data_IF_661713258202
#
_entry.id   IF_661713258202
#
_cell.length_a   1.000
_cell.length_b   1.000
_cell.length_c   1.000
_cell.angle_alpha   90.00
_cell.angle_beta   90.00
_cell.angle_gamma   90.00
#
_symmetry.space_group_name_H-M   'P 1'
#
loop_
_entity.id
_entity.type
_entity.pdbx_description
1 polymer ?
#
# COMPACT_ATOMS: atom_id res chain seq x y z
N UNK A 1 -7.06 -3.54 -30.23
CA UNK A 1 -6.68 -3.11 -29.02
C UNK A 1 -8.58 -1.92 -28.93
N UNK A 2 -9.02 -2.66 -28.11
CA UNK A 2 -10.25 -2.06 -27.58
C UNK A 2 -10.17 -0.94 -26.84
N UNK A 3 -10.29 0.23 -27.46
CA UNK A 3 -10.45 1.53 -26.11
C UNK A 3 -12.02 1.46 -25.64
N UNK A 4 -11.77 1.16 -24.32
CA UNK A 4 -13.13 1.37 -23.81
C UNK A 4 -13.57 2.63 -23.53
N UNK A 5 -15.00 2.60 -23.88
CA UNK A 5 -15.52 3.59 -23.87
C UNK A 5 -15.36 4.88 -23.08
N UNK A 6 -15.83 5.80 -23.42
CA UNK A 6 -15.38 6.72 -22.13
C UNK A 6 -15.90 6.43 -21.40
N UNK A 7 -15.96 6.64 -20.43
CA UNK A 7 -16.82 6.39 -19.02
C UNK A 7 -17.74 7.88 -18.86
N UNK A 8 -18.90 7.80 -18.51
CA UNK A 8 -19.78 9.39 -18.00
C UNK A 8 -19.50 9.88 -16.85
N UNK A 9 -19.68 11.20 -16.90
CA UNK A 9 -19.02 12.00 -16.06
C UNK A 9 -19.21 11.31 -14.31
N UNK A 10 -18.61 11.56 -13.87
CA UNK A 10 -18.53 10.63 -12.55
C UNK A 10 -19.45 11.47 -11.27
N UNK A 11 -20.42 10.81 -11.14
CA UNK A 11 -21.31 11.20 -9.96
C UNK A 11 -20.68 12.25 -8.85
N UNK A 12 -21.00 13.15 -8.06
CA UNK A 12 -20.03 13.69 -6.74
C UNK A 12 -20.00 12.22 -5.76
N UNK A 13 -21.17 11.27 -5.55
CA UNK A 13 -21.46 9.82 -4.75
C UNK A 13 -19.97 9.47 -4.49
N UNK A 14 -19.63 9.03 -5.97
CA UNK A 14 -17.96 8.40 -6.63
C UNK A 14 -16.99 8.86 -6.48
N UNK A 15 -17.11 10.15 -5.48
CA UNK A 15 -15.37 10.28 -5.03
C UNK A 15 -14.50 9.86 -4.90
N UNK A 16 -14.92 8.87 -4.24
CA UNK A 16 -14.09 7.45 -3.58
C UNK A 16 -13.05 6.67 -4.38
N UNK A 17 -14.33 6.36 -5.48
CA UNK A 17 -13.99 5.48 -6.35
C UNK A 17 -13.16 6.73 -7.96
N UNK A 18 -13.22 7.28 -7.72
CA UNK A 18 -12.38 7.83 -8.66
C UNK A 18 -11.12 7.70 -9.02
N UNK A 19 -10.43 7.49 -7.46
CA UNK A 19 -8.80 7.46 -7.79
C UNK A 19 -8.21 6.12 -8.43
N UNK A 20 -9.16 5.07 -7.79
CA UNK A 20 -9.14 3.17 -8.25
C UNK A 20 -9.97 3.65 -9.89
N UNK A 21 -10.24 3.88 -10.74
CA UNK A 21 -10.45 4.49 -11.86
C UNK A 21 -9.33 5.24 -12.62
N UNK A 22 -9.55 6.09 -12.32
CA UNK A 22 -7.53 6.53 -12.80
C UNK A 22 -6.72 6.03 -12.71
N UNK A 23 -6.87 4.80 -12.01
CA UNK A 23 -5.61 4.10 -11.76
C UNK A 23 -5.58 2.90 -12.56
N UNK A 24 -6.61 2.24 -12.91
CA UNK A 24 -7.21 1.47 -13.47
C UNK A 24 -6.65 1.86 -15.19
N UNK A 25 -7.06 3.05 -15.37
CA UNK A 25 -6.85 3.14 -16.97
C UNK A 25 -5.53 4.10 -16.97
N UNK A 26 -4.55 4.28 -15.95
CA UNK A 26 -2.94 4.28 -16.41
C UNK A 26 -2.47 2.56 -16.59
N UNK A 27 -3.28 1.99 -15.77
CA UNK A 27 -2.76 0.23 -16.44
C UNK A 27 -3.09 -0.47 -17.54
N UNK A 28 -4.49 0.33 -18.04
CA UNK A 28 -4.93 -0.40 -19.38
C UNK A 28 -4.19 -1.59 -20.12
N UNK A 29 -2.79 -0.32 -20.26
CA UNK A 29 -1.92 -0.56 -21.32
C UNK A 29 -0.34 -1.28 -20.85
N UNK A 30 -0.42 -1.25 -19.36
CA UNK A 30 0.81 -1.72 -18.92
C UNK A 30 0.41 -3.33 -18.13
N UNK A 31 -1.31 -3.39 -17.82
CA UNK A 31 -1.38 -4.40 -17.03
C UNK A 31 -2.92 -4.55 -16.84
N UNK A 32 -3.03 -5.63 -17.99
CA UNK A 32 -4.69 -5.11 -17.67
C UNK A 32 -5.65 -6.10 -16.89
N UNK A 33 -5.05 -7.22 -15.94
CA UNK A 33 -5.72 -7.80 -14.95
C UNK A 33 -5.00 -6.91 -14.10
N UNK A 34 -4.45 -6.31 -13.63
CA UNK A 34 -4.50 -5.05 -12.39
C UNK A 34 -5.49 -4.11 -12.76
N UNK A 35 -5.89 -3.34 -14.19
CA UNK A 35 -6.68 -2.87 -14.89
C UNK A 35 -8.24 -3.23 -14.49
N UNK A 36 -8.69 -4.68 -14.70
CA UNK A 36 -10.04 -5.33 -14.42
C UNK A 36 -10.37 -5.32 -13.03
N UNK A 37 -9.68 -5.24 -12.06
CA UNK A 37 -9.64 -5.69 -10.67
C UNK A 37 -9.92 -4.49 -10.08
N UNK A 38 -9.04 -3.74 -10.47
CA UNK A 38 -9.30 -1.87 -10.04
C UNK A 38 -10.75 -1.57 -10.32
N UNK A 39 -11.41 -1.68 -11.62
CA UNK A 39 -12.77 -1.52 -12.28
C UNK A 39 -13.41 -2.62 -11.32
N UNK A 40 -13.47 -3.70 -10.80
CA UNK A 40 -14.38 -4.56 -10.34
C UNK A 40 -14.82 -3.94 -8.78
N UNK A 41 -13.65 -3.26 -8.47
CA UNK A 41 -13.66 -2.83 -6.75
C UNK A 41 -13.98 -1.68 -6.95
N UNK A 42 -14.29 -0.64 -7.97
CA UNK A 42 -14.89 -0.03 -8.33
C UNK A 42 -16.53 -0.01 -8.30
N UNK A 43 -17.11 -0.78 -8.53
CA UNK A 43 -18.09 -1.71 -9.32
C UNK A 43 -18.94 -1.80 -8.07
N UNK A 44 -17.93 -2.53 -7.22
CA UNK A 44 -18.80 -3.43 -5.98
C UNK A 44 -18.75 -1.90 -4.90
N UNK A 45 -17.82 -1.11 -5.05
CA UNK A 45 -17.80 -0.25 -3.94
C UNK A 45 -19.00 1.11 -4.51
N UNK A 46 -19.09 1.01 -5.81
CA UNK A 46 -20.15 1.93 -6.40
C UNK A 46 -21.80 1.58 -6.12
N UNK A 47 -21.78 -0.03 -6.24
CA UNK A 47 -23.07 -0.58 -5.67
C UNK A 47 -23.38 -0.24 -4.59
N UNK A 48 -22.34 -0.39 -3.39
CA UNK A 48 -22.26 0.09 -1.96
C UNK A 48 -22.69 1.44 -1.41
N UNK A 49 -22.76 2.27 -2.35
CA UNK A 49 -22.57 3.28 -2.22
C UNK A 49 -24.16 4.30 -2.87
N UNK A 50 -24.43 4.15 -4.21
CA UNK A 50 -25.59 4.29 -4.29
C UNK A 50 -25.66 4.08 -5.53
N UNK A 51 -27.08 2.88 -5.44
CA UNK A 51 -27.60 1.84 -6.71
C UNK A 51 -29.28 2.47 -6.69
N UNK A 52 -29.24 3.78 -6.26
CA UNK A 52 -30.79 4.51 -6.54
C UNK A 52 -30.90 5.26 -7.50
N UNK A 53 -29.72 6.49 -7.18
CA UNK A 53 -29.74 7.27 -8.47
C UNK A 53 -29.81 6.63 -9.72
N UNK A 54 -30.02 7.63 -10.78
CA UNK A 54 -30.48 7.02 -12.31
C UNK A 54 -29.18 7.28 -12.96
N UNK A 55 -28.48 8.42 -12.42
CA UNK A 55 -27.33 8.84 -13.32
C UNK A 55 -25.77 7.65 -13.03
N UNK A 56 -26.00 7.03 -11.35
CA UNK A 56 -24.81 6.23 -10.95
C UNK A 56 -25.41 4.79 -11.57
N UNK A 57 -26.81 4.59 -11.90
CA UNK A 57 -26.89 3.40 -12.38
C UNK A 57 -26.52 3.59 -14.21
N UNK A 58 -26.54 4.45 -14.62
CA UNK A 58 -26.07 4.58 -16.21
C UNK A 58 -24.57 4.42 -16.10
N UNK A 59 -23.38 5.26 -15.31
CA UNK A 59 -22.49 4.83 -14.86
C UNK A 59 -22.38 3.78 -14.86
N UNK A 60 -22.64 2.99 -13.65
CA UNK A 60 -22.55 1.49 -13.30
C UNK A 60 -22.79 0.54 -14.42
N UNK A 61 -23.77 0.70 -15.51
CA UNK A 61 -23.63 -0.01 -16.46
C UNK A 61 -22.73 0.29 -17.67
N UNK A 62 -22.20 1.51 -17.38
CA UNK A 62 -21.48 1.06 -18.59
C UNK A 62 -19.93 0.68 -17.96
N UNK A 63 -19.70 0.49 -16.53
CA UNK A 63 -18.20 0.17 -16.24
C UNK A 63 -18.71 -1.05 -16.18
N UNK A 64 -19.86 -1.93 -16.06
CA UNK A 64 -20.02 -3.72 -16.64
C UNK A 64 -19.60 -3.83 -17.45
N UNK A 65 -20.00 -2.98 -18.81
CA UNK A 65 -19.83 -3.38 -20.30
C UNK A 65 -18.10 -2.93 -20.47
N UNK A 66 -17.66 -2.42 -19.64
CA UNK A 66 -16.28 -2.11 -19.97
C UNK A 66 -15.37 -3.67 -18.70
N UNK A 67 -16.13 -3.91 -17.97
CA UNK A 67 -15.61 -5.28 -17.35
C UNK A 67 -15.66 -6.30 -18.72
N UNK A 68 -17.01 -6.68 -19.03
CA UNK A 68 -17.41 -7.69 -19.74
C UNK A 68 -16.30 -7.62 -20.63
N UNK A 69 -15.95 -6.57 -21.44
CA UNK A 69 -15.23 -6.54 -22.48
C UNK A 69 -13.33 -6.52 -22.43
N UNK A 70 -12.71 -5.81 -21.18
CA UNK A 70 -12.12 -6.81 -20.42
C UNK A 70 -11.59 -8.19 -19.96
N UNK A 71 -12.60 -8.64 -19.54
CA UNK A 71 -12.98 -10.14 -19.35
C UNK A 71 -13.28 -11.01 -20.43
N UNK A 72 -13.86 -10.78 -21.41
CA UNK A 72 -13.54 -11.27 -23.02
C UNK A 72 -11.95 -11.33 -23.09
N UNK A 73 -11.71 -10.17 -22.90
CA UNK A 73 -10.17 -10.19 -23.91
C UNK A 73 -8.98 -10.39 -23.15
N UNK A 74 -8.90 -10.83 -21.73
CA UNK A 74 -8.60 -11.48 -20.75
C UNK A 74 -8.52 -13.00 -20.44
N UNK A 75 -9.46 -13.77 -21.28
CA UNK A 75 -10.63 -14.68 -20.49
C UNK A 75 -9.52 -16.05 -21.23
N UNK A 76 -8.50 -16.00 -21.67
CA UNK A 76 -7.54 -16.94 -21.62
C UNK A 76 -6.58 -17.00 -20.38
N UNK A 77 -6.52 -15.98 -20.00
CA UNK A 77 -5.59 -15.95 -18.55
C UNK A 77 -6.09 -16.45 -17.81
N UNK A 78 -5.24 -17.23 -17.07
CA UNK A 78 -5.39 -17.79 -15.61
C UNK A 78 -5.87 -16.78 -14.16
N UNK A 79 -5.55 -15.81 -14.34
CA UNK A 79 -5.39 -14.54 -13.29
C UNK A 79 -6.69 -14.40 -13.33
N UNK A 80 -8.25 -14.16 -14.42
CA UNK A 80 -9.39 -13.96 -14.01
C UNK A 80 -10.33 -15.46 -13.76
N UNK A 81 -9.44 -16.35 -14.15
CA UNK A 81 -10.31 -17.50 -14.38
C UNK A 81 -10.00 -18.38 -12.63
N UNK A 82 -9.21 -17.80 -12.34
CA UNK A 82 -8.75 -18.40 -10.55
C UNK A 82 -8.65 -16.90 -9.75
N UNK A 83 -9.69 -17.18 -8.75
CA UNK A 83 -9.21 -15.81 -8.19
C UNK A 83 -8.15 -15.60 -7.11
N UNK A 84 -7.91 -17.14 -6.60
CA UNK A 84 -6.05 -17.06 -6.21
C UNK A 84 -5.16 -16.47 -6.79
N UNK A 85 -5.28 -17.04 -8.27
CA UNK A 85 -3.86 -16.16 -8.95
C UNK A 85 -3.95 -14.88 -8.95
N UNK A 86 -5.12 -14.48 -9.42
CA UNK A 86 -5.49 -12.95 -10.02
C UNK A 86 -5.17 -12.13 -8.09
N UNK A 87 -5.78 -12.79 -7.11
CA UNK A 87 -5.01 -12.17 -5.94
C UNK A 87 -3.24 -12.20 -5.37
N UNK A 88 -3.23 -13.18 -6.42
CA UNK A 88 -1.40 -13.14 -5.74
C UNK A 88 -0.39 -12.80 -6.90
N UNK A 89 -1.39 -12.44 -8.31
CA UNK A 89 -1.14 -11.34 -9.05
C UNK A 89 -0.77 -9.77 -8.68
N UNK A 90 -2.10 -9.52 -8.25
CA UNK A 90 -2.14 -7.91 -7.71
C UNK A 90 -1.16 -8.09 -6.68
N UNK A 91 -1.04 -8.50 -5.37
CA UNK A 91 -0.31 -8.35 -4.34
C UNK A 91 1.26 -8.26 -5.25
N UNK A 92 1.67 -9.58 -5.73
CA UNK A 92 3.12 -9.21 -6.78
C UNK A 92 3.64 -7.84 -7.15
N UNK A 93 1.99 -7.43 -8.06
CA UNK A 93 2.34 -6.07 -8.53
C UNK A 93 2.78 -4.84 -7.66
N UNK A 94 1.76 -4.95 -6.67
CA UNK A 94 1.70 -3.89 -5.36
C UNK A 94 3.48 -4.08 -4.77
N UNK A 95 3.92 -5.29 -4.39
CA UNK A 95 5.16 -5.17 -4.14
C UNK A 95 5.92 -4.46 -5.03
N UNK A 96 5.82 -5.05 -6.06
CA UNK A 96 7.25 -4.56 -7.28
C UNK A 96 6.84 -3.24 -7.13
N UNK A 97 5.63 -2.37 -6.95
CA UNK A 97 5.39 -1.05 -7.14
C UNK A 97 5.87 -0.43 -5.54
N UNK A 98 5.93 -1.30 -4.55
CA UNK A 98 6.70 -0.81 -3.12
C UNK A 98 8.13 -0.57 -3.32
N UNK A 99 8.39 -1.99 -3.33
CA UNK A 99 10.06 -1.84 -3.62
C UNK A 99 10.56 -1.26 -4.63
N UNK A 100 9.88 -0.93 -5.88
CA UNK A 100 10.45 -0.11 -6.40
C UNK A 100 10.46 1.96 -5.94
N UNK A 101 9.37 2.04 -5.37
CA UNK A 101 9.47 3.36 -4.82
C UNK A 101 10.55 3.41 -3.48
N UNK A 102 10.74 2.09 -2.49
CA UNK A 102 10.91 2.29 -1.57
C UNK A 102 13.18 2.08 -2.15
N UNK A 103 13.23 1.36 -2.67
CA UNK A 103 14.85 1.64 -3.82
C UNK A 103 14.58 2.84 -3.89
N UNK A 104 13.85 3.78 -4.55
CA UNK A 104 13.94 5.22 -5.73
C UNK A 104 14.33 6.00 -4.05
N UNK A 105 13.44 5.91 -2.70
CA UNK A 105 13.08 6.46 -1.53
C UNK A 105 14.53 6.33 -0.57
N UNK A 106 15.60 5.36 -0.56
CA UNK A 106 16.50 4.43 -0.24
C UNK A 106 17.64 5.30 -0.70
N UNK A 107 17.85 5.69 -2.13
CA UNK A 107 18.62 6.06 -3.02
C UNK A 107 18.58 7.75 -3.15
N UNK A 108 17.40 8.18 -2.25
CA UNK A 108 17.12 9.80 -1.76
C UNK A 108 17.11 10.22 -3.66
N UNK A 109 16.25 9.50 -4.18
CA UNK A 109 15.53 9.91 -5.71
C UNK A 109 14.11 10.66 -5.10
N UNK A 110 14.25 11.64 -4.87
CA UNK A 110 12.47 11.92 -4.53
C UNK A 110 11.97 12.65 -6.19
N UNK A 111 11.19 11.44 -7.07
CA UNK A 111 10.92 11.96 -7.93
C UNK A 111 9.32 11.51 -8.04
N UNK A 112 8.12 12.61 -8.79
CA UNK A 112 6.38 12.39 -9.12
C UNK A 112 6.62 10.72 -8.73
N UNK A 113 7.13 10.00 -9.80
CA UNK A 113 7.27 8.85 -9.85
C UNK A 113 7.13 7.44 -8.78
N UNK A 114 7.84 8.07 -7.65
CA UNK A 114 8.27 7.46 -6.67
C UNK A 114 6.94 7.63 -5.74
N UNK A 115 6.41 8.84 -5.49
CA UNK A 115 5.10 9.07 -4.81
C UNK A 115 3.73 8.41 -5.72
N UNK A 116 3.70 8.57 -6.72
CA UNK A 116 3.10 8.01 -7.45
C UNK A 116 3.07 5.85 -7.01
N UNK A 117 4.20 5.80 -7.62
CA UNK A 117 4.44 4.41 -6.97
C UNK A 117 3.89 4.00 -5.65
N UNK A 118 4.20 4.71 -4.61
CA UNK A 118 3.32 4.21 -3.41
C UNK A 118 2.04 4.67 -3.55
N UNK A 119 1.57 5.57 -3.98
CA UNK A 119 0.14 5.97 -3.84
C UNK A 119 -0.82 4.74 -4.87
N UNK A 120 -0.17 4.41 -5.61
CA UNK A 120 -0.78 3.10 -6.92
C UNK A 120 -0.63 1.97 -5.51
N UNK A 121 0.42 1.66 -5.12
CA UNK A 121 0.87 0.83 -4.10
C UNK A 121 -0.61 0.45 -3.10
N UNK A 122 -0.76 1.83 -2.33
CA UNK A 122 -1.90 1.63 -1.52
C UNK A 122 -3.20 1.52 -1.75
N UNK A 123 -3.50 1.73 -3.46
CA UNK A 123 -5.15 1.67 -4.15
C UNK A 123 -4.89 0.01 -4.23
N UNK A 124 -3.69 -0.62 -4.21
CA UNK A 124 -3.88 -1.82 -5.28
C UNK A 124 -4.28 -2.44 -3.98
N UNK A 125 -3.32 -2.34 -2.69
CA UNK A 125 -4.03 -2.89 -1.71
C UNK A 125 -5.63 -3.00 -0.95
N UNK A 126 -5.87 -2.01 -1.40
CA UNK A 126 -7.62 -1.25 -1.59
C UNK A 126 -8.10 -2.58 -2.10
N UNK A 127 -7.89 -2.48 -3.50
CA UNK A 127 -8.41 -3.60 -3.94
C UNK A 127 -8.40 -5.15 -3.81
N UNK A 128 -7.05 -5.38 -3.05
CA UNK A 128 -7.24 -6.51 -2.82
C UNK A 128 -8.16 -7.13 -1.56
N UNK A 129 -8.73 -5.82 -0.81
CA UNK A 129 -9.70 -6.70 0.50
C UNK A 129 -11.15 -6.79 -0.55
N UNK A 130 -11.58 -6.58 -1.80
CA UNK A 130 -12.46 -6.97 -2.62
C UNK A 130 -12.72 -8.82 -2.53
N UNK A 131 -11.14 -9.59 -2.31
CA UNK A 131 -11.49 -11.28 -2.57
C UNK A 131 -11.82 -11.22 -0.89
N UNK A 132 -12.13 -10.49 0.19
CA UNK A 132 -12.62 -10.97 1.09
C UNK A 132 -11.80 -10.32 2.48
N UNK A 133 -12.23 -10.25 3.92
CA UNK A 133 -11.33 -10.37 4.78
C UNK A 133 -10.73 -11.71 4.91
N UNK A 134 -9.29 -11.26 4.88
CA UNK A 134 -8.09 -12.08 4.93
C UNK A 134 -8.58 -13.35 6.06
N UNK A 135 -9.94 -14.40 5.43
CA UNK A 135 -10.23 -15.36 6.96
C UNK A 135 -8.48 -16.40 7.17
N UNK A 136 -8.41 -16.51 8.11
CA UNK A 136 -7.27 -17.72 8.50
C UNK A 136 -6.81 -18.83 7.33
N UNK A 137 -8.04 -19.56 6.69
CA UNK A 137 -8.03 -20.23 5.70
C UNK A 137 -6.93 -19.98 4.45
N UNK A 138 -6.39 -18.90 4.03
CA UNK A 138 -5.37 -18.44 3.13
C UNK A 138 -3.80 -18.53 3.63
N UNK A 139 -3.88 -18.48 4.93
CA UNK A 139 -2.42 -18.78 5.61
C UNK A 139 -2.27 -20.30 5.30
N UNK A 140 -2.99 -20.71 4.84
CA UNK A 140 -2.68 -22.50 4.84
C UNK A 140 -2.12 -23.04 3.33
N UNK A 141 -2.80 -22.74 2.82
CA UNK A 141 -2.38 -23.36 1.34
C UNK A 141 -1.82 -22.52 0.35
N UNK A 142 -1.16 -20.92 0.56
CA UNK A 142 -0.59 -20.39 -0.04
C UNK A 142 0.72 -20.91 0.65
N UNK A 143 2.23 -21.37 0.46
CA UNK A 143 3.06 -21.09 0.80
C UNK A 143 3.75 -20.32 1.91
N UNK A 144 3.51 -20.29 3.30
CA UNK A 144 4.22 -19.52 4.13
C UNK A 144 4.06 -18.38 4.10
N UNK A 145 4.48 -17.63 3.01
CA UNK A 145 5.39 -16.58 2.74
C UNK A 145 4.96 -15.08 1.44
N UNK A 146 3.66 -15.67 0.98
CA UNK A 146 3.09 -14.58 -0.03
C UNK A 146 2.43 -13.41 0.74
N UNK A 147 0.83 -13.70 1.64
CA UNK A 147 0.15 -12.27 2.16
C UNK A 147 0.87 -11.67 3.13
N UNK A 148 1.76 -12.01 4.01
CA UNK A 148 2.84 -11.76 5.06
C UNK A 148 3.52 -10.83 4.64
N UNK A 149 4.24 -10.77 3.61
CA UNK A 149 5.10 -10.55 2.81
C UNK A 149 5.14 -8.92 2.08
N UNK A 150 3.80 -9.24 1.48
CA UNK A 150 3.43 -7.96 1.24
C UNK A 150 2.88 -6.61 2.30
N UNK A 151 2.18 -7.23 3.46
CA UNK A 151 1.38 -6.17 4.30
C UNK A 151 2.32 -5.99 5.58
N UNK A 152 3.43 -6.45 5.92
CA UNK A 152 4.92 -6.81 6.64
C UNK A 152 5.88 -5.49 5.52
N UNK A 153 5.93 -5.73 4.54
CA UNK A 153 6.76 -5.21 3.89
C UNK A 153 6.22 -3.27 3.89
N UNK A 154 5.28 -3.05 3.64
CA UNK A 154 4.29 -2.14 3.89
C UNK A 154 4.41 -1.42 5.05
N UNK A 155 4.24 -2.74 6.08
CA UNK A 155 4.03 -2.27 7.45
C UNK A 155 5.66 -1.34 8.11
N UNK A 156 6.69 -2.37 7.52
CA UNK A 156 7.93 -2.17 7.37
C UNK A 156 8.00 -0.89 7.05
N UNK A 157 7.68 -0.07 5.77
CA UNK A 157 8.25 0.68 5.09
C UNK A 157 7.16 1.71 5.28
N UNK A 158 6.52 1.39 5.60
CA UNK A 158 5.37 2.74 6.45
C UNK A 158 6.18 4.50 6.15
N UNK A 159 5.79 5.49 5.36
CA UNK A 159 6.17 6.32 5.15
C UNK A 159 5.24 7.38 6.30
N UNK A 160 5.73 6.78 7.47
CA UNK A 160 5.35 7.94 8.27
C UNK A 160 6.30 7.73 9.43
N UNK A 161 7.84 7.55 9.47
CA UNK A 161 8.88 8.55 9.94
C UNK A 161 9.15 9.42 9.12
N UNK A 162 8.85 10.89 9.88
CA UNK A 162 9.29 11.67 9.41
C UNK A 162 10.76 12.22 8.74
N UNK A 163 11.04 12.73 8.20
CA UNK A 163 12.39 13.20 7.74
C UNK A 163 13.30 12.75 8.73
N UNK A 164 14.14 11.45 7.97
CA UNK A 164 15.45 11.26 9.18
C UNK A 164 16.11 12.12 8.16
N UNK A 165 16.20 13.06 8.77
CA UNK A 165 17.95 14.23 8.91
C UNK A 165 18.56 13.18 8.48
N UNK A 166 19.33 13.17 7.74
CA UNK A 166 21.07 12.25 6.91
C UNK A 166 21.90 12.83 8.17
N UNK A 167 21.60 12.54 9.61
CA UNK A 167 22.24 12.12 10.80
C UNK A 167 23.73 10.88 10.28
N UNK A 168 24.95 11.65 10.12
CA UNK A 168 25.81 10.98 9.60
C UNK A 168 26.38 10.78 11.70
N UNK A 169 25.58 9.27 12.35
CA UNK A 169 25.95 9.00 13.77
C UNK A 169 27.44 8.70 13.21
N UNK A 170 28.28 9.36 13.98
CA UNK A 170 29.37 8.60 14.23
C UNK A 170 29.71 6.83 15.61
N UNK A 171 30.71 6.55 15.32
CA UNK A 171 30.87 5.42 16.42
C UNK A 171 30.78 5.91 17.81
N UNK A 172 31.19 6.84 18.11
CA UNK A 172 31.10 8.22 19.59
C UNK A 172 30.00 8.12 20.01
N UNK A 173 28.87 8.42 18.65
CA UNK A 173 27.42 8.57 19.22
C UNK A 173 26.70 7.55 19.75
N UNK A 174 27.01 5.89 18.90
CA UNK A 174 26.42 4.63 19.16
C UNK A 174 27.22 4.37 20.40
N UNK A 175 28.52 4.56 20.96
CA UNK A 175 28.96 4.37 22.41
C UNK A 175 28.39 5.41 23.22
N UNK A 176 27.97 6.77 23.15
CA UNK A 176 27.64 6.98 24.22
C UNK A 176 25.65 6.76 24.58
N UNK A 177 24.83 6.48 23.17
CA UNK A 177 23.50 5.78 23.51
C UNK A 177 23.66 4.81 24.26
N UNK A 178 24.71 4.25 23.89
CA UNK A 178 24.50 2.38 24.64
C UNK A 178 25.00 2.68 26.20
N UNK A 179 25.82 4.08 26.59
CA UNK A 179 26.01 4.32 28.58
C UNK A 179 24.48 4.92 28.59
N UNK A 180 23.96 5.49 27.91
CA UNK A 180 22.79 5.93 28.52
C UNK A 180 21.86 5.01 28.38
N UNK A 181 21.91 3.54 27.78
CA UNK A 181 20.97 2.81 28.15
C UNK A 181 21.56 1.72 29.18
N UNK A 182 22.32 2.27 29.62
CA UNK A 182 23.12 1.12 30.83
C UNK A 182 22.91 1.98 31.92
N UNK A 183 22.96 3.37 31.98
CA UNK A 183 22.64 4.00 33.63
C UNK A 183 21.15 4.25 33.36
N UNK A 184 19.73 3.82 32.34
CA UNK A 184 18.76 3.31 32.68
C UNK A 184 18.13 1.88 32.93
N UNK A 185 19.45 1.46 32.77
CA UNK A 185 19.29 0.26 33.32
C UNK A 185 19.19 0.21 34.51
N UNK A 186 20.36 0.34 35.25
CA UNK A 186 20.99 0.53 36.78
C UNK A 186 19.56 1.52 37.18
N UNK A 187 19.14 2.86 37.10
CA UNK A 187 18.41 3.22 37.67
C UNK A 187 16.42 2.45 37.52
N UNK A 188 16.51 1.62 36.85
CA UNK A 188 15.55 0.90 37.07
C UNK A 188 15.94 -0.33 38.05
N UNK A 189 16.79 -0.61 38.15
CA UNK A 189 17.69 -1.57 39.41
C UNK A 189 17.02 -1.11 40.93
N UNK A 190 17.48 0.13 40.90
CA UNK A 190 17.17 1.13 41.90
C UNK A 190 15.84 1.70 42.15
N UNK A 191 14.81 1.37 41.63
CA UNK A 191 13.35 1.91 41.37
C UNK A 191 12.99 3.46 40.89
N UNK A 192 14.05 4.30 40.73
CA UNK A 192 13.99 4.80 40.08
C UNK A 192 13.80 5.55 38.67
N UNK A 193 12.62 5.27 38.27
CA UNK A 193 12.18 5.37 37.58
C UNK A 193 11.78 6.55 36.91
N UNK A 194 12.13 7.91 37.82
CA UNK A 194 12.54 9.13 37.01
C UNK A 194 13.54 9.42 35.71
N UNK A 195 14.89 8.71 36.75
CA UNK A 195 16.35 8.55 36.60
C UNK A 195 16.23 8.05 35.09
N UNK A 196 15.71 6.43 34.95
CA UNK A 196 15.69 5.89 33.52
C UNK A 196 15.02 6.38 32.53
N UNK A 197 13.90 7.42 32.92
CA UNK A 197 13.32 8.12 31.73
C UNK A 197 14.22 9.34 31.44
N UNK A 198 14.86 10.09 31.77
CA UNK A 198 15.55 11.05 31.16
C UNK A 198 16.64 10.21 30.92
N UNK A 199 17.30 9.10 31.04
CA UNK A 199 18.11 8.03 30.43
C UNK A 199 18.12 8.12 28.89
N UNK A 200 16.97 7.19 29.29
CA UNK A 200 16.53 6.95 28.01
C UNK A 200 15.78 8.30 27.09
N UNK A 201 15.09 9.24 27.20
CA UNK A 201 15.10 10.44 26.46
C UNK A 201 16.45 11.05 25.87
N UNK A 202 17.42 10.88 26.43
CA UNK A 202 19.08 11.72 26.51
C UNK A 202 19.71 10.62 25.27
N UNK A 203 19.28 9.43 25.32
CA UNK A 203 19.37 8.58 24.20
C UNK A 203 18.79 8.83 22.85
N UNK A 204 17.44 8.90 22.97
CA UNK A 204 16.63 8.82 21.83
C UNK A 204 17.08 10.51 21.09
N UNK A 205 17.14 11.39 22.07
CA UNK A 205 17.47 12.50 21.11
C UNK A 205 19.01 12.69 20.82
N UNK A 206 20.15 12.06 21.43
CA UNK A 206 21.30 11.97 20.55
C UNK A 206 21.30 10.81 19.54
N UNK A 207 20.77 10.02 19.13
CA UNK A 207 20.16 8.79 18.42
C UNK A 207 19.43 9.48 16.90
N UNK A 208 18.61 10.75 17.45
CA UNK A 208 17.76 11.79 16.54
C UNK A 208 17.84 12.61 15.88
N UNK A 209 18.71 13.58 16.85
CA UNK A 209 19.47 14.73 16.21
C UNK A 209 20.91 15.39 16.00
N UNK A 210 21.81 14.11 16.62
CA UNK A 210 23.11 13.93 16.93
C UNK A 210 23.62 14.88 17.26
N UNK A 211 23.36 15.31 18.57
CA UNK A 211 23.26 16.64 19.63
C UNK A 211 22.83 16.04 20.69
N UNK A 212 23.25 15.98 21.78
CA UNK A 212 22.84 16.34 23.43
C UNK A 212 22.03 17.10 23.65
#
# INVERSE_FOLDING_TARGET
MAALAPLPPLPPQFKSIQHHLRTAQEHDKRDAVVAYYCRLYAMQTGMKIDSKTPECRKFLSKLMDQLEALKKQLGDNEAITQEIVGSAHLENYALKMFLYADNEDRAGRFHKNMIKSFYTASLLIDVITVFGELTDEYAVNLPEFAPLSAFTVLLSASPLKAPLRDIRLTPEDFARAQKYCKYAGSALQYEDVSTAVQNLQKALKLLTTGRE
#
